data_IF_707580221875
#
_entry.id   IF_707580221875
#
_cell.length_a   1.000
_cell.length_b   1.000
_cell.length_c   1.000
_cell.angle_alpha   90.00
_cell.angle_beta   90.00
_cell.angle_gamma   90.00
#
_symmetry.space_group_name_H-M   'P 1'
#
loop_
_entity.id
_entity.type
_entity.pdbx_description
1 polymer ?
#
# COMPACT_ATOMS: atom_id res chain seq x y z
N UNK A 1 -12.50 8.47 3.94
CA UNK A 1 -12.81 7.09 4.73
C UNK A 1 -11.34 6.65 4.69
N UNK A 2 -11.62 6.02 6.37
CA UNK A 2 -9.78 5.51 6.46
C UNK A 2 -8.84 4.75 5.72
N UNK A 3 -9.44 4.50 5.04
CA UNK A 3 -8.53 3.74 3.37
C UNK A 3 -8.03 4.22 2.15
N UNK A 4 -9.04 4.96 1.85
CA UNK A 4 -8.87 6.09 0.68
C UNK A 4 -7.87 7.02 0.52
N UNK A 5 -6.78 6.90 0.95
CA UNK A 5 -5.40 7.59 0.86
C UNK A 5 -4.50 6.78 -0.10
N UNK A 6 -3.32 7.61 -0.73
CA UNK A 6 -2.58 7.04 -1.27
C UNK A 6 -2.19 5.49 -0.81
N UNK A 7 -1.79 4.84 -1.43
CA UNK A 7 -1.88 3.59 -1.69
C UNK A 7 -0.97 3.08 -2.28
N UNK A 8 -0.23 1.76 -1.80
CA UNK A 8 0.72 1.25 -2.44
C UNK A 8 0.45 -0.91 -2.61
N UNK A 9 0.28 -1.56 -3.86
CA UNK A 9 0.06 -2.96 -3.86
C UNK A 9 1.17 -3.08 -3.37
N UNK A 10 1.75 -4.22 -2.43
CA UNK A 10 2.63 -4.87 -2.29
C UNK A 10 2.41 -6.80 -2.66
N UNK A 11 3.39 -6.52 -3.78
CA UNK A 11 3.54 -7.97 -4.24
C UNK A 11 4.83 -8.83 -4.23
N UNK A 12 5.18 -9.94 -3.43
CA UNK A 12 5.76 -10.13 -2.96
C UNK A 12 6.67 -11.38 -3.73
N UNK A 13 7.93 -11.23 -4.96
CA UNK A 13 8.62 -11.97 -5.65
C UNK A 13 9.42 -12.97 -4.96
N UNK A 14 9.81 -14.29 -5.02
CA UNK A 14 11.06 -15.08 -4.71
C UNK A 14 11.27 -15.35 -5.74
N UNK A 15 12.99 -14.67 -6.35
CA UNK A 15 13.74 -15.15 -7.41
C UNK A 15 14.84 -16.26 -6.66
N UNK A 16 14.61 -17.93 -7.39
CA UNK A 16 15.94 -18.36 -6.65
C UNK A 16 16.51 -19.05 -7.10
N UNK A 17 16.72 -18.37 -8.79
CA UNK A 17 17.81 -18.66 -9.57
C UNK A 17 17.96 -17.51 -10.31
N UNK A 18 19.40 -16.95 -10.93
CA UNK A 18 19.31 -15.76 -11.91
C UNK A 18 19.71 -16.42 -13.14
N UNK A 19 20.45 -17.55 -13.20
CA UNK A 19 20.67 -18.29 -14.35
C UNK A 19 20.51 -20.09 -14.48
N UNK A 20 19.56 -20.77 -15.39
CA UNK A 20 17.59 -20.38 -15.49
C UNK A 20 17.24 -19.22 -14.71
N UNK A 21 16.56 -18.18 -15.36
CA UNK A 21 15.84 -17.49 -14.44
C UNK A 21 14.36 -18.38 -13.83
N UNK A 22 14.57 -17.77 -12.19
CA UNK A 22 13.51 -18.72 -11.78
C UNK A 22 12.61 -17.62 -11.10
N UNK A 23 11.43 -17.19 -11.00
CA UNK A 23 10.88 -16.38 -10.11
C UNK A 23 9.45 -16.76 -9.62
N UNK A 24 9.14 -16.88 -8.46
CA UNK A 24 7.76 -17.16 -8.01
C UNK A 24 7.46 -15.48 -7.27
N UNK A 25 5.79 -15.96 -7.38
CA UNK A 25 4.76 -14.87 -6.89
C UNK A 25 4.02 -15.46 -6.19
N UNK A 26 4.11 -14.82 -5.01
CA UNK A 26 3.45 -14.83 -3.37
C UNK A 26 2.04 -14.81 -3.82
N UNK A 27 1.30 -15.73 -3.34
CA UNK A 27 -0.47 -15.52 -3.82
C UNK A 27 -1.32 -14.57 -2.98
N UNK A 28 -0.69 -13.96 -2.06
CA UNK A 28 -1.50 -13.09 -0.90
C UNK A 28 -1.10 -11.52 -0.94
N UNK A 29 -0.99 -10.86 -1.60
CA UNK A 29 -0.40 -9.47 -1.85
C UNK A 29 -1.18 -8.66 -0.60
N UNK A 30 -0.65 -7.66 -0.48
CA UNK A 30 -1.15 -6.88 0.73
C UNK A 30 -0.96 -4.73 0.14
N UNK A 31 -2.18 -4.17 0.57
CA UNK A 31 -1.97 -2.88 0.46
C UNK A 31 -1.07 -2.06 1.57
N UNK A 32 -0.56 -1.12 1.64
CA UNK A 32 0.15 -0.29 2.67
C UNK A 32 -0.67 1.17 2.22
N UNK A 33 -1.30 2.04 3.28
CA UNK A 33 -1.39 3.44 3.01
C UNK A 33 -0.55 4.32 3.66
N UNK A 34 -0.95 5.41 3.19
CA UNK A 34 -0.46 6.70 3.91
C UNK A 34 -1.08 6.76 5.02
N UNK A 35 0.09 7.29 5.81
CA UNK A 35 -0.73 8.15 7.63
C UNK A 35 -1.66 9.20 7.55
N UNK A 36 -1.30 9.98 6.33
CA UNK A 36 -2.47 11.02 6.29
C UNK A 36 -3.33 11.17 4.96
N UNK A 37 -4.36 11.59 4.98
CA UNK A 37 -5.41 11.85 3.53
C UNK A 37 -4.62 12.47 2.79
N UNK A 38 -5.05 11.98 1.47
CA UNK A 38 -4.15 13.04 0.08
C UNK A 38 -4.97 14.18 -0.63
N UNK A 39 -4.50 15.30 -0.60
CA UNK A 39 -5.11 16.68 -1.01
C UNK A 39 -3.84 17.45 -2.10
N UNK A 40 -4.59 17.41 -3.12
CA UNK A 40 -3.87 18.44 -3.92
C UNK A 40 -3.33 19.74 -4.28
N UNK A 41 -3.26 20.38 -2.63
CA UNK A 41 -2.52 21.17 -1.71
C UNK A 41 -0.94 20.93 -1.99
N UNK A 42 -0.25 22.40 -2.79
CA UNK A 42 1.23 22.46 -3.26
C UNK A 42 1.70 22.41 -2.44
N UNK A 43 1.84 22.68 -1.15
CA UNK A 43 2.41 22.14 0.50
C UNK A 43 2.07 20.97 0.79
N UNK A 44 1.25 20.15 0.11
CA UNK A 44 1.09 18.57 0.70
C UNK A 44 2.01 17.56 -0.13
N UNK A 45 2.66 18.11 -0.87
CA UNK A 45 3.98 17.46 -1.55
C UNK A 45 4.79 17.07 -1.08
N UNK A 46 5.20 18.36 -0.16
CA UNK A 46 6.06 18.05 0.61
C UNK A 46 6.04 17.24 2.72
N UNK A 47 5.16 16.56 2.20
CA UNK A 47 4.51 15.84 3.64
C UNK A 47 4.43 14.47 3.17
N UNK A 48 5.68 14.24 4.03
CA UNK A 48 5.95 12.75 3.98
C UNK A 48 4.92 11.77 4.12
N UNK A 49 4.17 12.32 5.13
CA UNK A 49 2.86 11.52 5.68
C UNK A 49 1.64 11.31 5.02
N UNK A 50 1.73 12.08 3.89
CA UNK A 50 0.87 11.67 2.70
C UNK A 50 1.13 10.95 2.07
N UNK A 51 2.50 11.26 1.31
CA UNK A 51 3.26 10.98 -0.07
C UNK A 51 3.84 9.75 0.57
N UNK A 52 4.43 9.07 1.72
CA UNK A 52 4.99 7.72 2.10
C UNK A 52 4.08 6.25 2.75
N UNK A 53 4.36 6.04 1.76
CA UNK A 53 3.66 4.11 2.38
C UNK A 53 4.47 3.32 2.47
N UNK A 54 6.22 3.71 2.63
CA UNK A 54 6.97 2.72 3.00
C UNK A 54 7.21 2.40 4.46
N UNK A 55 7.76 1.63 5.05
CA UNK A 55 7.70 1.11 6.33
C UNK A 55 9.23 1.24 6.59
N UNK A 56 10.23 1.74 6.47
CA UNK A 56 11.26 1.92 6.66
C UNK A 56 11.58 3.59 6.99
N UNK A 57 11.29 3.85 6.85
CA UNK A 57 10.94 5.31 6.76
C UNK A 57 10.77 5.83 8.10
N UNK A 58 11.40 6.37 9.06
CA UNK A 58 10.80 6.96 10.86
C UNK A 58 9.36 7.53 10.63
N UNK A 59 9.20 7.41 11.88
CA UNK A 59 8.07 8.31 12.48
C UNK A 59 7.22 9.54 12.12
N UNK A 60 6.25 9.54 11.64
CA UNK A 60 5.42 10.44 11.10
C UNK A 60 5.52 11.41 12.37
N UNK A 61 6.51 12.60 12.19
CA UNK A 61 6.56 13.40 13.85
C UNK A 61 5.67 14.33 14.03
N UNK A 62 4.67 14.82 12.54
CA UNK A 62 3.70 15.52 12.93
C UNK A 62 2.13 15.02 12.96
N UNK A 63 2.16 13.85 13.56
CA UNK A 63 0.99 13.03 13.74
C UNK A 63 0.13 13.55 14.58
N UNK A 64 0.39 15.01 15.84
CA UNK A 64 -0.39 15.53 16.58
C UNK A 64 -1.37 16.38 15.86
N UNK A 65 -1.57 16.71 14.34
CA UNK A 65 -2.56 17.09 13.61
C UNK A 65 -4.00 16.29 12.84
N UNK A 66 -3.62 14.81 13.46
CA UNK A 66 -4.14 13.66 12.50
C UNK A 66 -4.83 12.80 14.03
N UNK A 67 -5.78 13.13 14.55
CA UNK A 67 -6.38 12.88 15.64
C UNK A 67 -6.85 11.48 15.04
N UNK A 68 -7.98 11.38 14.14
CA UNK A 68 -8.96 10.83 13.98
C UNK A 68 -7.99 9.25 13.60
N UNK A 69 -6.91 9.58 12.77
CA UNK A 69 -6.21 7.92 12.21
C UNK A 69 -5.89 7.38 13.63
N UNK A 70 -5.06 8.26 14.40
CA UNK A 70 -4.04 7.61 15.46
C UNK A 70 -5.17 7.77 16.88
N UNK A 71 -6.35 7.90 17.07
CA UNK A 71 -7.66 7.33 18.05
C UNK A 71 -7.99 5.65 17.56
N UNK A 72 -8.22 5.74 15.93
CA UNK A 72 -8.77 4.90 15.43
C UNK A 72 -7.33 3.24 15.10
N UNK A 73 -6.02 3.81 15.36
CA UNK A 73 -5.52 2.89 14.88
C UNK A 73 -4.53 2.48 16.30
N UNK A 74 -4.38 3.21 17.32
CA UNK A 74 -3.13 3.15 18.14
C UNK A 74 -2.12 3.52 17.31
N UNK A 75 -0.83 3.69 18.46
CA UNK A 75 0.36 3.77 17.73
C UNK A 75 0.56 3.57 16.21
N UNK A 76 0.70 4.47 15.40
CA UNK A 76 0.85 3.79 14.04
C UNK A 76 2.48 3.42 13.88
N UNK A 77 1.76 1.92 13.80
CA UNK A 77 2.84 1.20 13.15
C UNK A 77 2.63 0.45 12.13
N UNK A 78 3.19 -0.05 10.93
CA UNK A 78 3.58 -0.08 9.94
C UNK A 78 2.32 -1.07 9.71
N UNK A 79 2.10 -2.20 10.73
CA UNK A 79 1.72 -3.41 11.06
C UNK A 79 -0.50 -2.60 11.01
N UNK A 80 -0.61 -1.31 11.64
CA UNK A 80 -2.23 -0.96 11.65
C UNK A 80 -1.85 -0.60 10.32
N UNK A 81 -1.40 -0.38 9.36
CA UNK A 81 -1.46 0.57 7.69
C UNK A 81 -1.75 0.13 6.16
N UNK A 82 -1.43 -1.66 6.84
CA UNK A 82 -1.56 -2.51 6.03
C UNK A 82 -2.89 -3.61 6.26
N UNK A 83 -3.34 -4.00 4.81
CA UNK A 83 -4.15 -5.05 4.81
C UNK A 83 -3.85 -6.05 3.65
N UNK A 84 -4.77 -7.12 4.25
CA UNK A 84 -4.49 -7.84 2.65
C UNK A 84 -5.59 -7.56 1.72
N UNK A 85 -5.03 -7.59 0.43
CA UNK A 85 -5.81 -6.66 -0.83
C UNK A 85 -7.26 -7.07 -0.92
N UNK A 86 -8.02 -8.17 -1.00
CA UNK A 86 -9.16 -8.20 -1.07
C UNK A 86 -10.01 -7.56 0.73
N UNK A 87 -9.41 -7.31 1.72
CA UNK A 87 -9.93 -6.40 2.58
C UNK A 87 -9.20 -5.07 2.40
N UNK A 88 -8.43 -4.48 2.17
CA UNK A 88 -8.81 -3.28 1.22
C UNK A 88 -9.71 -3.08 0.28
N UNK A 89 -9.56 -3.83 -0.62
CA UNK A 89 -10.95 -3.39 -1.55
C UNK A 89 -12.31 -3.96 -1.51
N UNK A 90 -12.47 -4.66 -0.18
CA UNK A 90 -14.18 -3.70 -0.04
C UNK A 90 -13.93 -2.85 1.03
N UNK A 91 -13.05 -2.62 1.86
CA UNK A 91 -12.79 -1.47 2.22
C UNK A 91 -13.39 0.04 1.73
N UNK A 92 -12.77 -0.04 0.33
CA UNK A 92 -12.51 1.17 -0.86
C UNK A 92 -13.90 0.99 -1.67
N UNK A 93 -14.37 0.00 -1.35
CA UNK A 93 -15.85 -0.71 -2.42
C UNK A 93 -14.99 -0.67 -4.06
N UNK A 94 -14.69 -1.35 -4.17
CA UNK A 94 -13.30 -2.17 -5.15
C UNK A 94 -14.71 -3.38 -6.08
N UNK A 95 -15.01 -3.25 -6.97
CA UNK A 95 -15.69 -4.01 -7.89
C UNK A 95 -15.25 -5.67 -8.46
N UNK A 96 -15.26 -6.93 -8.48
CA UNK A 96 -14.76 -7.92 -8.41
C UNK A 96 -14.04 -7.63 -9.83
N UNK A 97 -14.30 -7.01 -10.52
CA UNK A 97 -13.88 -6.95 -12.03
C UNK A 97 -12.93 -5.42 -11.89
N UNK A 98 -12.81 -4.67 -10.69
CA UNK A 98 -11.38 -4.03 -10.81
C UNK A 98 -10.07 -4.70 -10.00
N UNK A 99 -10.75 -5.68 -8.72
CA UNK A 99 -10.08 -6.32 -8.27
C UNK A 99 -9.16 -7.37 -9.12
N UNK A 100 -9.65 -7.80 -9.90
CA UNK A 100 -9.18 -9.16 -10.91
C UNK A 100 -7.90 -8.40 -11.96
N UNK A 101 -8.92 -8.01 -12.21
CA UNK A 101 -8.05 -6.74 -13.68
C UNK A 101 -6.69 -6.25 -12.62
N UNK A 102 -6.60 -5.53 -11.58
CA UNK A 102 -5.75 -4.60 -11.25
C UNK A 102 -4.41 -6.19 -10.99
N UNK A 103 -4.79 -7.20 -10.05
CA UNK A 103 -4.46 -8.55 -9.83
C UNK A 103 -3.65 -8.80 -11.29
N UNK A 104 -4.01 -9.22 -12.31
CA UNK A 104 -4.07 -9.85 -13.49
C UNK A 104 -2.55 -8.91 -14.35
N UNK A 105 -3.37 -7.28 -14.52
CA UNK A 105 -2.27 -6.63 -15.09
C UNK A 105 -0.89 -6.36 -14.16
N UNK A 106 -1.13 -6.26 -12.99
CA UNK A 106 0.33 -6.91 -12.22
C UNK A 106 1.39 -7.55 -12.33
N UNK A 107 0.49 -8.75 -12.53
CA UNK A 107 1.19 -10.13 -12.36
C UNK A 107 2.07 -10.32 -14.19
N UNK A 108 0.91 -9.68 -15.17
CA UNK A 108 1.82 -9.52 -16.23
C UNK A 108 2.64 -8.84 -16.63
N UNK A 109 2.42 -7.39 -15.61
CA UNK A 109 3.34 -6.71 -15.78
C UNK A 109 4.99 -7.11 -15.31
N UNK A 110 4.77 -7.61 -14.23
CA UNK A 110 6.04 -8.70 -13.35
C UNK A 110 6.66 -9.62 -14.08
N UNK A 111 5.80 -10.47 -15.05
CA UNK A 111 6.40 -11.47 -15.65
C UNK A 111 7.25 -10.62 -17.07
N UNK A 112 6.94 -9.88 -17.37
CA UNK A 112 7.15 -9.14 -18.22
C UNK A 112 8.91 -8.29 -17.98
N UNK A 113 9.20 -8.23 -17.16
CA UNK A 113 10.16 -7.42 -16.31
C UNK A 113 11.01 -8.51 -15.89
N UNK A 114 10.70 -9.54 -15.56
CA UNK A 114 11.72 -10.66 -14.75
C UNK A 114 11.98 -11.57 -15.72
#
# INVERSE_FOLDING_TARGET
>A
GIWRRKSELRVLVAITSVYPLRAYIHTDPYVTVAAKEYTNAKEAFHDKCMTDTHSSTGPCDNIGKAPEFSKVMGKISIANRALRFEDYAKQVGMSSFQKSTLIDETYKLISAVL
#
